data_IF_975398938760
#
_entry.id   IF_975398938760
#
_cell.length_a   1.000
_cell.length_b   1.000
_cell.length_c   1.000
_cell.angle_alpha   90.00
_cell.angle_beta   90.00
_cell.angle_gamma   90.00
#
_symmetry.space_group_name_H-M   'P 1'
#
loop_
_entity.id
_entity.type
_entity.pdbx_description
1 polymer ?
#
# COMPACT_ATOMS: atom_id res chain seq x y z
N UNK A 1 11.15 -0.28 9.62
CA UNK A 1 9.98 -1.57 8.65
C UNK A 1 9.21 -0.46 7.47
N UNK A 2 9.47 -1.06 6.55
CA UNK A 2 8.80 -0.76 5.04
C UNK A 2 7.43 -0.85 5.07
N UNK A 3 6.40 -0.36 4.95
CA UNK A 3 4.96 -0.58 4.78
C UNK A 3 4.22 -0.27 3.48
N UNK A 4 3.87 -1.33 2.57
CA UNK A 4 3.22 -0.50 1.20
C UNK A 4 2.04 -0.55 1.73
N UNK A 5 1.17 0.79 0.95
CA UNK A 5 -0.16 0.78 1.57
C UNK A 5 -0.89 0.64 0.10
N UNK A 6 -2.27 -0.23 0.19
CA UNK A 6 -3.06 0.45 -1.06
C UNK A 6 -3.84 1.18 -0.99
N UNK A 7 -3.82 2.31 -1.78
CA UNK A 7 -4.72 3.41 -1.48
C UNK A 7 -4.03 4.93 -0.75
N UNK A 8 -3.48 5.79 -1.12
CA UNK A 8 -3.07 6.93 -0.86
C UNK A 8 -4.11 7.92 0.10
N UNK A 9 -5.07 7.86 0.16
CA UNK A 9 -6.36 9.41 0.93
C UNK A 9 -6.16 8.70 2.26
N UNK A 10 -7.18 9.82 3.12
CA UNK A 10 -6.86 10.45 4.22
C UNK A 10 -6.59 8.60 5.23
N UNK A 11 -6.91 7.86 5.43
CA UNK A 11 -6.11 6.52 6.33
C UNK A 11 -5.13 5.88 6.39
N UNK A 12 -4.63 6.49 5.01
CA UNK A 12 -3.25 6.15 4.79
C UNK A 12 -2.19 7.20 5.30
N UNK A 13 -3.13 8.44 5.14
CA UNK A 13 -2.25 9.37 5.62
C UNK A 13 -2.28 9.53 7.37
N UNK A 14 -3.16 9.19 7.65
CA UNK A 14 -3.35 8.86 9.13
C UNK A 14 -2.36 7.54 9.83
N UNK A 15 -2.04 6.79 8.72
CA UNK A 15 -1.31 5.56 8.88
C UNK A 15 0.41 5.92 8.88
N UNK A 16 0.56 6.98 8.27
CA UNK A 16 1.55 7.42 7.92
C UNK A 16 2.67 8.66 9.18
N UNK A 17 1.40 9.39 9.40
CA UNK A 17 1.62 10.07 10.62
C UNK A 17 1.39 9.72 11.80
N UNK A 18 0.54 8.53 12.36
CA UNK A 18 1.26 7.56 13.05
C UNK A 18 2.24 6.36 13.09
N UNK A 19 3.19 6.25 12.59
CA UNK A 19 4.40 5.41 11.76
C UNK A 19 5.46 5.54 12.18
N UNK A 20 5.19 6.68 10.71
CA UNK A 20 6.56 7.85 10.66
C UNK A 20 7.31 7.68 12.28
N UNK A 21 6.65 8.32 13.06
CA UNK A 21 7.76 8.89 14.60
C UNK A 21 8.47 7.29 15.49
N UNK A 22 8.13 6.09 14.49
CA UNK A 22 8.41 4.57 15.32
C UNK A 22 9.32 4.00 14.32
N UNK A 23 9.82 4.78 13.45
CA UNK A 23 10.64 4.18 12.52
C UNK A 23 10.25 3.85 11.24
N UNK A 24 9.38 3.60 10.47
CA UNK A 24 8.54 3.42 9.99
C UNK A 24 8.32 4.05 8.31
N UNK A 25 8.87 3.21 7.13
CA UNK A 25 8.81 3.85 6.22
C UNK A 25 7.11 3.45 5.40
N UNK A 26 6.82 4.71 4.10
CA UNK A 26 5.79 4.12 3.47
C UNK A 26 5.99 4.05 2.00
N UNK A 27 5.04 3.12 1.57
CA UNK A 27 5.43 3.67 -0.10
C UNK A 27 3.26 3.29 -0.28
N UNK A 28 2.65 3.99 -1.12
CA UNK A 28 1.59 4.30 -1.09
C UNK A 28 1.26 3.78 -3.20
N UNK A 29 0.58 2.90 -2.94
CA UNK A 29 -0.16 3.05 -4.80
C UNK A 29 -1.85 3.17 -4.68
N UNK A 30 -1.89 4.05 -5.52
CA UNK A 30 -3.11 4.62 -5.33
C UNK A 30 -3.14 5.38 -7.15
N UNK A 31 -3.98 5.37 -7.72
CA UNK A 31 -4.60 6.44 -9.17
C UNK A 31 -4.23 7.05 -9.46
N UNK A 32 -4.93 7.98 -8.09
CA UNK A 32 -4.60 9.40 -7.89
C UNK A 32 -3.30 10.10 -8.47
N UNK A 33 -3.50 11.00 -8.90
CA UNK A 33 -1.90 12.08 -9.06
C UNK A 33 -1.49 12.53 -8.02
N UNK A 34 -2.26 13.25 -6.90
CA UNK A 34 -3.03 14.34 -5.81
C UNK A 34 -3.32 13.43 -5.01
N UNK A 35 -2.87 12.04 -4.55
CA UNK A 35 -3.63 11.30 -3.52
C UNK A 35 -2.94 11.87 -2.07
N UNK A 36 -4.02 11.90 -0.83
CA UNK A 36 -3.69 12.98 0.22
C UNK A 36 -2.42 12.31 0.86
N UNK A 37 -2.30 10.76 0.99
CA UNK A 37 -0.63 10.70 1.65
C UNK A 37 0.48 10.68 0.68
N UNK A 38 0.42 10.91 -0.55
CA UNK A 38 1.46 11.36 -1.36
C UNK A 38 2.85 11.50 -0.66
N UNK A 39 2.30 12.92 0.02
CA UNK A 39 3.67 13.63 0.82
C UNK A 39 3.95 12.72 1.71
N UNK A 40 3.72 11.72 1.79
CA UNK A 40 4.34 11.27 3.47
C UNK A 40 5.35 9.96 3.31
N UNK A 41 5.22 9.51 1.88
CA UNK A 41 6.11 8.07 1.94
C UNK A 41 5.93 8.44 0.18
N UNK A 42 6.78 7.03 -0.11
CA UNK A 42 6.84 7.06 -2.07
C UNK A 42 5.47 6.68 -2.49
N UNK A 43 5.04 7.52 -3.74
CA UNK A 43 3.90 7.19 -4.30
C UNK A 43 3.83 6.51 -5.52
N UNK A 44 3.35 5.41 -6.04
CA UNK A 44 3.14 4.71 -6.98
C UNK A 44 1.90 4.92 -7.58
N UNK A 45 2.07 5.59 -8.61
CA UNK A 45 1.18 6.33 -8.84
C UNK A 45 0.46 5.33 -10.39
N UNK A 46 -0.44 4.22 -9.77
CA UNK A 46 -0.51 2.99 -10.90
C UNK A 46 -2.44 2.74 -10.43
N UNK A 47 -2.88 2.16 -11.26
CA UNK A 47 -3.91 1.45 -11.42
C UNK A 47 -3.61 -0.11 -9.76
N UNK A 48 -4.72 -0.36 -8.88
CA UNK A 48 -4.82 -1.14 -7.79
C UNK A 48 -4.54 -2.26 -8.86
N UNK A 49 -4.70 -2.56 -10.19
CA UNK A 49 -4.59 -4.14 -10.55
C UNK A 49 -3.16 -4.38 -11.51
N UNK A 50 -2.36 -3.46 -11.10
CA UNK A 50 -1.00 -3.09 -11.93
C UNK A 50 -0.46 -4.19 -12.01
N UNK A 51 -0.28 -5.34 -12.16
CA UNK A 51 1.37 -6.88 -12.03
C UNK A 51 2.55 -5.80 -11.70
N UNK A 52 2.87 -5.06 -12.46
CA UNK A 52 4.07 -4.15 -12.60
C UNK A 52 4.33 -3.42 -11.49
N UNK A 53 3.27 -2.82 -10.92
CA UNK A 53 3.60 -1.76 -9.99
C UNK A 53 3.15 -2.45 -8.89
N UNK A 54 2.19 -3.62 -8.45
CA UNK A 54 2.60 -4.33 -7.45
C UNK A 54 3.38 -5.16 -7.08
N UNK A 55 3.99 -5.85 -8.13
CA UNK A 55 5.45 -6.20 -7.83
C UNK A 55 6.77 -5.25 -7.65
N UNK A 56 6.73 -4.39 -7.96
CA UNK A 56 7.70 -3.11 -7.41
C UNK A 56 7.42 -3.09 -6.09
N UNK A 57 6.14 -2.89 -5.36
CA UNK A 57 5.79 -2.40 -4.49
C UNK A 57 6.39 -3.70 -2.96
N UNK A 58 5.83 -5.14 -3.60
CA UNK A 58 6.09 -6.14 -2.47
C UNK A 58 7.33 -6.25 -2.38
N UNK A 59 8.49 -6.01 -3.60
CA UNK A 59 9.42 -6.68 -3.70
C UNK A 59 10.45 -5.02 -2.49
N UNK A 60 9.80 -3.87 -2.22
CA UNK A 60 10.28 -2.72 -1.83
C UNK A 60 9.99 -2.83 -0.42
N UNK A 61 8.61 -3.65 0.14
CA UNK A 61 8.14 -3.27 1.44
C UNK A 61 8.25 -4.77 2.52
N UNK A 62 7.79 -4.57 3.59
CA UNK A 62 8.12 -5.64 4.20
C UNK A 62 6.58 -6.52 4.60
N UNK A 63 5.92 -5.50 4.51
CA UNK A 63 4.11 -5.96 4.42
C UNK A 63 3.63 -4.94 4.15
N UNK A 64 2.35 -5.54 3.36
CA UNK A 64 1.46 -4.62 2.63
C UNK A 64 0.11 -4.23 3.40
N UNK A 65 -0.41 -3.19 3.59
CA UNK A 65 -2.26 -3.44 4.15
C UNK A 65 -2.56 -1.95 3.07
N UNK A 66 -4.03 -2.16 3.45
CA UNK A 66 -5.23 -1.37 2.04
C UNK A 66 -6.03 -0.54 3.24
N UNK A 67 -6.44 0.49 2.75
CA UNK A 67 -7.05 1.61 3.58
C UNK A 67 -8.57 1.71 3.09
N UNK A 68 -8.93 0.78 1.87
CA UNK A 68 -10.19 1.17 1.92
C UNK A 68 -10.74 -0.53 1.78
N UNK A 69 -11.94 -1.03 2.00
CA UNK A 69 -12.51 -1.89 1.95
C UNK A 69 -12.93 -2.80 0.16
N UNK A 70 -13.22 -2.14 -0.64
CA UNK A 70 -12.95 -1.83 -2.18
C UNK A 70 -11.83 -2.40 -2.85
N UNK A 71 -10.72 -3.14 -2.53
CA UNK A 71 -9.42 -3.67 -2.82
C UNK A 71 -10.15 -4.86 -3.48
N UNK A 72 -9.92 -4.64 -4.58
CA UNK A 72 -9.96 -6.50 -5.81
C UNK A 72 -9.34 -7.65 -5.22
N UNK A 73 -9.99 -8.59 -4.48
CA UNK A 73 -9.37 -9.60 -4.40
C UNK A 73 -8.34 -10.23 -4.95
N UNK A 74 -8.30 -10.15 -5.87
CA UNK A 74 -7.38 -10.42 -7.05
C UNK A 74 -5.65 -9.70 -6.96
N UNK A 75 -5.90 -8.81 -6.48
CA UNK A 75 -5.13 -7.81 -6.13
C UNK A 75 -4.51 -8.21 -4.63
N UNK A 76 -4.77 -8.31 -3.47
CA UNK A 76 -4.37 -9.09 -2.65
C UNK A 76 -3.72 -10.34 -2.97
N UNK A 77 -4.46 -11.45 -3.51
CA UNK A 77 -3.99 -12.64 -3.60
C UNK A 77 -2.68 -12.83 -4.51
N UNK A 78 -2.57 -11.86 -5.68
CA UNK A 78 -1.13 -11.40 -6.38
C UNK A 78 -0.08 -10.86 -5.41
N UNK A 79 -0.66 -10.16 -4.29
CA UNK A 79 0.36 -9.53 -3.23
C UNK A 79 0.65 -10.13 -2.38
N UNK A 80 0.04 -11.64 -1.79
CA UNK A 80 0.49 -12.45 -1.07
C UNK A 80 1.79 -13.28 -1.16
N UNK A 81 1.40 -13.07 -2.81
CA UNK A 81 2.54 -14.54 -3.52
C UNK A 81 4.05 -14.11 -3.05
N UNK A 82 4.35 -12.86 -2.68
CA UNK A 82 5.41 -12.08 -1.90
C UNK A 82 5.77 -11.48 -1.12
N UNK A 83 4.84 -11.40 -0.07
CA UNK A 83 4.70 -10.50 0.95
C UNK A 83 3.71 -10.56 1.64
N UNK A 84 3.47 -10.68 3.11
CA UNK A 84 2.31 -10.55 3.97
C UNK A 84 1.55 -9.31 3.75
N UNK A 85 0.10 -10.18 3.48
CA UNK A 85 -0.99 -8.58 2.87
C UNK A 85 -1.80 -8.66 4.49
N UNK A 86 -2.27 -7.75 5.07
CA UNK A 86 -3.31 -7.31 6.02
C UNK A 86 -4.02 -6.43 6.19
N UNK A 87 -5.16 -6.88 6.52
CA UNK A 87 -5.56 -8.36 6.25
C UNK A 87 -5.54 -9.24 5.19
N UNK A 88 -5.69 -10.61 5.43
CA UNK A 88 -5.48 -11.20 4.40
C UNK A 88 -6.79 -11.45 3.18
N UNK A 89 -6.49 -11.99 2.26
CA UNK A 89 -7.28 -12.34 1.52
C UNK A 89 -8.61 -13.19 1.75
N UNK A 90 -8.08 -14.35 2.95
CA UNK A 90 -8.99 -15.19 3.24
C UNK A 90 -9.41 -14.53 4.73
N UNK A 91 -9.37 -13.50 5.09
CA UNK A 91 -10.21 -12.52 6.21
C UNK A 91 -11.24 -11.79 6.16
#
# INVERSE_FOLDING_TARGET
MKVGVIGGGQLGRMLALAGTPLGMQFTFLDPAEDACAAALGEHLHADYSSPEHLQKMAQSVDLVTFEFESVPAETVAYLEQFVPVYPSANA
#
